data_IF_953613293547
#
_entry.id   IF_953613293547
#
_cell.length_a   1.000
_cell.length_b   1.000
_cell.length_c   1.000
_cell.angle_alpha   90.00
_cell.angle_beta   90.00
_cell.angle_gamma   90.00
#
_symmetry.space_group_name_H-M   'P 1'
#
loop_
_entity.id
_entity.type
_entity.pdbx_description
1 polymer ?
#
# COMPACT_ATOMS: atom_id res chain seq x y z
N UNK A 1 -9.97 -12.01 -25.61
CA UNK A 1 -8.92 -11.82 -24.11
C UNK A 1 -10.23 -11.88 -23.65
N UNK A 2 -11.66 -10.64 -23.30
CA UNK A 2 -12.33 -10.00 -22.19
C UNK A 2 -13.22 -11.34 -21.78
N UNK A 3 -13.73 -12.02 -22.93
CA UNK A 3 -15.17 -13.17 -22.48
C UNK A 3 -13.73 -14.31 -22.03
N UNK A 4 -12.84 -14.73 -21.80
CA UNK A 4 -11.90 -15.47 -21.22
C UNK A 4 -11.59 -15.12 -19.54
N UNK A 5 -11.80 -13.41 -19.59
CA UNK A 5 -11.02 -13.21 -18.11
C UNK A 5 -11.97 -13.33 -17.54
N UNK A 6 -13.57 -13.01 -18.24
CA UNK A 6 -15.10 -13.17 -17.13
C UNK A 6 -15.33 -14.43 -16.96
N UNK A 7 -14.89 -15.38 -17.68
CA UNK A 7 -14.91 -16.88 -17.54
C UNK A 7 -13.97 -17.33 -16.20
N UNK A 8 -13.21 -16.43 -16.32
CA UNK A 8 -11.85 -17.08 -15.15
C UNK A 8 -12.56 -16.31 -13.91
N UNK A 9 -13.31 -15.41 -13.66
CA UNK A 9 -14.35 -15.00 -12.66
C UNK A 9 -15.17 -15.85 -12.43
N UNK A 10 -15.84 -16.11 -12.73
CA UNK A 10 -16.94 -16.93 -12.90
C UNK A 10 -16.79 -18.60 -12.47
N UNK A 11 -15.98 -19.28 -12.97
CA UNK A 11 -15.30 -20.33 -12.28
C UNK A 11 -15.03 -20.45 -10.19
N UNK A 12 -14.43 -19.01 -10.04
CA UNK A 12 -14.33 -18.70 -8.95
C UNK A 12 -14.93 -19.32 -7.71
N UNK A 13 -14.46 -20.60 -6.69
CA UNK A 13 -14.98 -21.21 -6.10
C UNK A 13 -14.51 -20.91 -5.14
N UNK A 14 -15.41 -20.24 -3.81
CA UNK A 14 -15.15 -20.01 -2.28
C UNK A 14 -14.40 -21.27 -1.53
N UNK A 15 -13.37 -20.88 -0.79
CA UNK A 15 -13.21 -22.36 0.02
C UNK A 15 -12.56 -21.32 1.77
N UNK A 16 -13.32 -22.56 2.46
CA UNK A 16 -12.26 -21.95 4.20
C UNK A 16 -10.98 -22.41 3.95
N UNK A 17 -10.17 -21.57 4.38
CA UNK A 17 -8.73 -21.99 4.77
C UNK A 17 -8.22 -21.79 6.39
N UNK A 18 -7.37 -22.65 7.04
CA UNK A 18 -6.68 -21.81 8.46
C UNK A 18 -5.83 -20.54 7.94
N UNK A 19 -6.50 -19.33 8.94
CA UNK A 19 -6.03 -17.98 8.49
C UNK A 19 -4.21 -17.99 8.81
N UNK A 20 -3.56 -19.09 10.17
CA UNK A 20 -2.40 -19.49 10.24
C UNK A 20 -1.55 -20.29 9.25
N UNK A 21 -1.95 -21.24 8.93
CA UNK A 21 -1.15 -21.71 7.76
C UNK A 21 -1.31 -20.68 6.18
N UNK A 22 -2.25 -20.00 5.76
CA UNK A 22 -1.88 -18.85 5.55
C UNK A 22 -1.10 -17.90 5.48
N UNK A 23 -0.92 -17.35 6.20
CA UNK A 23 -0.32 -16.29 6.77
C UNK A 23 1.27 -16.46 7.69
N UNK A 24 1.03 -17.47 8.38
CA UNK A 24 2.65 -17.42 9.13
C UNK A 24 2.63 -19.26 9.28
N UNK A 25 2.16 -19.67 8.11
CA UNK A 25 2.57 -20.91 8.10
C UNK A 25 2.38 -22.23 9.27
N UNK A 26 1.85 -21.98 10.38
CA UNK A 26 1.29 -22.04 11.48
C UNK A 26 -0.05 -22.53 12.14
N UNK A 27 -0.97 -23.62 12.02
CA UNK A 27 -2.46 -23.63 12.23
C UNK A 27 -2.79 -23.12 13.16
N UNK A 28 -4.18 -22.52 13.04
CA UNK A 28 -4.39 -21.89 14.30
C UNK A 28 -6.03 -22.61 14.69
N UNK A 29 -6.38 -22.74 13.73
CA UNK A 29 -7.73 -23.21 14.02
C UNK A 29 -8.83 -22.45 13.53
N UNK A 30 -8.37 -20.96 13.42
CA UNK A 30 -9.40 -19.47 12.73
C UNK A 30 -9.50 -19.36 11.13
N UNK A 31 -10.71 -19.69 10.90
CA UNK A 31 -11.25 -19.86 9.70
C UNK A 31 -10.88 -18.27 9.12
N UNK A 32 -10.51 -18.42 7.58
CA UNK A 32 -10.65 -17.29 6.53
C UNK A 32 -11.09 -17.88 5.37
N UNK A 33 -12.21 -17.28 4.35
CA UNK A 33 -12.79 -17.34 3.69
C UNK A 33 -11.67 -16.66 2.03
N UNK A 34 -11.34 -17.39 1.38
CA UNK A 34 -10.68 -17.21 0.39
C UNK A 34 -11.13 -17.97 -1.10
N UNK A 35 -10.59 -18.03 -2.20
CA UNK A 35 -11.01 -18.48 -3.40
C UNK A 35 -9.74 -19.82 -3.55
N UNK A 36 -10.39 -20.98 -3.95
CA UNK A 36 -9.69 -22.47 -4.35
C UNK A 36 -8.29 -22.03 -5.48
N UNK A 37 -8.17 -21.32 -6.27
CA UNK A 37 -7.55 -20.74 -7.34
C UNK A 37 -7.45 -19.39 -7.25
N UNK A 38 -6.13 -19.21 -7.53
CA UNK A 38 -5.97 -17.85 -8.59
C UNK A 38 -6.36 -17.22 -9.79
N UNK A 39 -7.51 -16.23 -10.09
CA UNK A 39 -7.12 -16.21 -11.36
C UNK A 39 -6.40 -14.92 -11.82
N UNK A 40 -6.29 -14.23 -13.46
CA UNK A 40 -5.76 -13.34 -13.48
C UNK A 40 -5.43 -11.95 -12.60
N UNK A 41 -6.72 -11.84 -12.03
CA UNK A 41 -7.06 -10.16 -11.61
C UNK A 41 -6.41 -11.00 -9.73
N UNK A 42 -5.86 -12.06 -9.44
CA UNK A 42 -5.08 -12.26 -8.37
C UNK A 42 -3.74 -12.01 -8.06
N UNK A 43 -2.86 -10.75 -7.10
CA UNK A 43 -1.99 -10.09 -6.82
C UNK A 43 -0.96 -11.65 -6.78
N UNK A 44 0.42 -11.49 -7.55
CA UNK A 44 1.48 -12.08 -7.10
C UNK A 44 2.00 -12.33 -5.64
N UNK A 45 2.05 -13.71 -4.84
CA UNK A 45 2.70 -13.58 -3.67
C UNK A 45 3.75 -12.80 -3.78
N UNK A 46 4.37 -11.91 -2.35
CA UNK A 46 5.67 -11.38 -2.71
C UNK A 46 6.39 -12.35 -1.45
N UNK A 47 7.26 -13.44 -1.61
CA UNK A 47 7.64 -14.47 -1.05
C UNK A 47 9.10 -13.79 0.10
N UNK A 48 9.20 -12.90 -0.20
CA UNK A 48 9.83 -11.87 1.29
C UNK A 48 8.97 -10.94 1.67
N UNK A 49 7.66 -11.01 1.65
CA UNK A 49 6.26 -9.86 2.41
C UNK A 49 6.68 -10.17 3.87
N UNK A 50 7.09 -9.99 4.91
CA UNK A 50 6.47 -10.11 6.05
C UNK A 50 5.29 -9.50 6.74
N UNK A 51 4.27 -10.09 7.26
CA UNK A 51 3.26 -9.69 8.06
C UNK A 51 3.60 -8.75 9.41
N UNK A 52 3.14 -7.61 9.40
CA UNK A 52 3.76 -6.74 10.70
C UNK A 52 2.30 -6.75 11.57
N UNK A 53 2.54 -5.85 12.70
CA UNK A 53 1.24 -5.95 13.58
C UNK A 53 -0.02 -5.55 13.00
N UNK A 54 -0.16 -4.46 12.45
CA UNK A 54 -1.34 -3.82 11.39
C UNK A 54 -2.07 -5.04 10.75
N UNK A 55 -1.30 -6.53 10.34
CA UNK A 55 -1.89 -7.00 9.34
C UNK A 55 -2.75 -8.18 10.10
N UNK A 56 -2.68 -8.14 11.62
CA UNK A 56 -3.90 -8.59 12.96
C UNK A 56 -5.30 -8.01 12.22
N UNK A 57 -5.05 -7.04 12.08
CA UNK A 57 -6.26 -6.12 12.24
C UNK A 57 -7.30 -5.92 10.92
N UNK A 58 -6.00 -5.96 9.51
CA UNK A 58 -6.43 -6.44 8.61
C UNK A 58 -7.34 -7.97 7.95
N UNK A 59 -6.53 -8.57 8.46
CA UNK A 59 -6.92 -10.32 9.10
C UNK A 59 -8.11 -10.62 9.39
N UNK A 60 -8.36 -9.63 10.53
CA UNK A 60 -9.53 -10.21 11.40
C UNK A 60 -10.75 -9.46 10.50
N UNK A 61 -10.51 -8.40 9.93
CA UNK A 61 -11.36 -7.59 8.95
C UNK A 61 -12.18 -8.44 8.03
N UNK A 62 -11.11 -9.39 7.22
CA UNK A 62 -11.43 -10.59 6.20
C UNK A 62 -12.11 -11.09 6.65
N UNK A 63 -11.68 -12.24 8.09
CA UNK A 63 -12.18 -13.26 8.48
C UNK A 63 -14.00 -12.88 8.89
N UNK A 64 -14.07 -11.50 9.26
CA UNK A 64 -15.46 -11.19 10.21
C UNK A 64 -16.46 -10.54 9.21
N UNK A 65 -16.12 -10.11 7.84
CA UNK A 65 -16.45 -9.57 7.10
C UNK A 65 -17.38 -8.31 7.58
N UNK A 66 -16.64 -7.70 8.26
CA UNK A 66 -16.93 -6.34 8.71
C UNK A 66 -17.28 -4.87 7.67
N UNK A 67 -17.21 -3.67 8.29
CA UNK A 67 -17.84 -2.31 7.20
C UNK A 67 -16.40 -2.68 6.65
N UNK A 68 -16.35 -1.59 5.70
CA UNK A 68 -15.44 -1.05 4.81
C UNK A 68 -14.07 -1.03 5.60
N UNK A 69 -12.69 -1.34 4.82
CA UNK A 69 -11.42 -0.89 6.01
C UNK A 69 -10.65 0.09 5.30
N UNK A 70 -10.48 1.22 6.45
CA UNK A 70 -9.55 2.26 5.72
C UNK A 70 -8.50 2.26 6.79
N UNK A 71 -7.46 1.93 6.11
CA UNK A 71 -5.37 1.87 6.10
C UNK A 71 -5.14 3.44 5.96
N UNK A 72 -4.82 4.05 6.93
CA UNK A 72 -4.42 4.77 7.09
C UNK A 72 -2.54 5.23 7.59
N UNK A 73 -1.74 6.08 7.20
CA UNK A 73 -0.34 6.21 7.71
C UNK A 73 0.49 6.61 7.07
N UNK A 74 1.62 7.12 7.11
CA UNK A 74 2.73 7.83 6.88
C UNK A 74 3.23 6.75 4.85
N UNK A 75 3.53 7.41 3.93
CA UNK A 75 3.56 7.48 2.69
C UNK A 75 5.27 6.48 2.92
N UNK A 76 4.55 5.17 2.27
CA UNK A 76 5.97 4.08 1.86
C UNK A 76 5.99 3.65 3.27
N UNK A 77 4.46 3.30 4.28
CA UNK A 77 4.82 2.12 4.91
C UNK A 77 3.83 0.72 4.43
N UNK A 78 3.91 0.73 3.30
CA UNK A 78 2.89 -0.90 3.11
C UNK A 78 1.73 -0.77 2.95
N UNK A 79 0.95 0.25 3.39
CA UNK A 79 -0.44 -0.27 2.87
C UNK A 79 -1.27 -0.86 2.54
N UNK A 80 -0.65 -0.50 0.65
CA UNK A 80 -1.50 -1.12 -0.41
C UNK A 80 -0.82 -2.30 -0.35
N UNK A 81 0.56 -2.86 0.35
CA UNK A 81 1.55 -3.66 0.07
C UNK A 81 0.62 -5.01 0.53
N UNK A 82 0.19 -4.43 1.84
CA UNK A 82 -0.45 -5.28 3.34
C UNK A 82 -1.64 -5.95 2.93
N UNK A 83 -2.51 -5.06 1.85
CA UNK A 83 -4.31 -6.04 1.27
C UNK A 83 -4.26 -6.78 -0.06
N UNK A 84 -2.77 -6.14 -0.78
CA UNK A 84 -2.37 -6.56 -1.96
C UNK A 84 -1.73 -8.46 -1.56
N UNK A 85 -1.09 -8.64 -0.10
CA UNK A 85 -0.08 -9.80 0.30
C UNK A 85 -1.27 -10.62 0.71
N UNK A 86 -2.38 -9.59 1.27
CA UNK A 86 -3.75 -10.66 1.66
C UNK A 86 -4.40 -10.99 0.74
N UNK A 87 -4.49 -10.42 0.20
CA UNK A 87 -5.52 -11.04 -1.44
C UNK A 87 -4.55 -12.21 -2.32
N UNK A 88 -3.56 -11.92 -2.44
CA UNK A 88 -2.70 -12.95 -3.55
C UNK A 88 -3.07 -14.24 -2.05
N UNK A 89 -2.62 -14.21 -0.86
CA UNK A 89 -2.74 -15.46 -0.19
C UNK A 89 -4.06 -15.99 -0.23
N UNK A 90 -5.09 -15.54 0.04
CA UNK A 90 -6.06 -15.78 -0.26
C UNK A 90 -6.93 -16.12 -1.59
N UNK A 91 -6.04 -15.82 -2.56
CA UNK A 91 -6.36 -15.92 -4.01
C UNK A 91 -7.51 -15.09 -4.35
N UNK A 92 -7.86 -14.01 -3.78
CA UNK A 92 -8.62 -13.00 -3.95
C UNK A 92 -8.95 -12.43 -5.59
N UNK A 93 -9.28 -12.02 -6.28
CA UNK A 93 -9.42 -10.92 -7.48
C UNK A 93 -9.49 -9.34 -6.84
N UNK A 94 -8.60 -9.05 -7.22
CA UNK A 94 -8.25 -7.80 -6.74
C UNK A 94 -8.10 -6.60 -7.97
N UNK A 95 -8.90 -6.04 -8.06
CA UNK A 95 -9.04 -4.41 -8.43
C UNK A 95 -8.76 -3.08 -7.45
N UNK A 96 -8.08 -2.00 -8.62
CA UNK A 96 -7.03 -1.08 -7.66
C UNK A 96 -7.49 -0.28 -8.54
N UNK A 97 -8.20 1.03 -7.84
CA UNK A 97 -7.81 2.52 -8.37
C UNK A 97 -7.22 3.60 -7.56
N UNK A 98 -6.86 4.21 -8.22
CA UNK A 98 -6.01 5.57 -7.82
C UNK A 98 -6.74 7.03 -6.91
N UNK A 99 -7.07 7.41 -5.72
CA UNK A 99 -7.90 8.36 -5.92
C UNK A 99 -7.08 9.71 -6.40
N UNK A 100 -7.94 10.67 -7.25
CA UNK A 100 -7.79 11.79 -7.44
C UNK A 100 -8.60 12.76 -7.69
N UNK A 101 -8.38 13.92 -8.18
CA UNK A 101 -9.55 14.69 -8.28
C UNK A 101 -10.33 14.99 -9.23
N UNK A 102 -10.43 14.12 -10.41
CA UNK A 102 -11.04 13.50 -11.33
C UNK A 102 -10.97 12.22 -11.94
N UNK A 103 -11.07 11.60 -10.72
CA UNK A 103 -11.75 10.34 -11.26
C UNK A 103 -13.44 10.72 -11.25
N UNK A 104 -13.74 9.64 -12.03
CA UNK A 104 -15.46 9.92 -12.08
C UNK A 104 -16.08 8.56 -11.44
N UNK A 105 -17.58 8.28 -11.62
CA UNK A 105 -17.95 7.28 -11.15
C UNK A 105 -17.85 6.36 -12.71
N UNK A 106 -17.64 6.89 -13.80
CA UNK A 106 -17.62 6.07 -14.75
C UNK A 106 -16.23 5.25 -14.76
N UNK A 107 -15.62 5.58 -14.43
CA UNK A 107 -14.15 5.07 -14.24
C UNK A 107 -14.27 3.73 -13.22
N UNK A 108 -14.84 3.77 -12.38
CA UNK A 108 -14.85 2.75 -11.37
C UNK A 108 -16.38 1.58 -11.59
N UNK A 109 -17.30 1.92 -12.50
CA UNK A 109 -18.34 1.29 -12.78
C UNK A 109 -18.24 1.04 -13.68
N UNK A 110 -17.78 1.65 -14.68
CA UNK A 110 -17.56 0.94 -16.50
C UNK A 110 -18.22 2.27 -16.95
N UNK A 111 -18.24 2.06 -18.43
CA UNK A 111 -18.98 2.79 -19.71
C UNK A 111 -19.20 1.98 -20.72
N UNK A 112 -19.97 2.87 -21.58
CA UNK A 112 -20.16 2.51 -22.93
C UNK A 112 -18.54 2.77 -23.99
N UNK A 113 -18.07 1.78 -24.55
CA UNK A 113 -16.97 1.50 -25.56
C UNK A 113 -17.28 0.95 -26.88
N UNK A 114 -16.91 1.35 -28.12
CA UNK A 114 -17.22 1.17 -29.29
C UNK A 114 -16.26 -0.13 -29.88
N UNK A 115 -16.97 -1.50 -30.14
CA UNK A 115 -15.91 -2.43 -30.70
C UNK A 115 -16.24 -3.04 -31.86
N UNK A 116 -15.76 -2.93 -33.11
CA UNK A 116 -15.89 -3.17 -34.31
C UNK A 116 -16.89 -3.27 -34.79
N UNK A 117 -17.59 -1.72 -34.63
CA UNK A 117 -18.68 -1.24 -34.74
C UNK A 117 -20.05 -1.33 -34.57
N UNK A 118 -19.89 -2.08 -32.95
CA UNK A 118 -21.12 -2.57 -32.04
C UNK A 118 -20.66 -1.78 -30.54
N UNK A 119 -21.68 -1.04 -30.19
CA UNK A 119 -21.56 -0.28 -28.63
C UNK A 119 -21.59 -1.35 -27.92
N UNK A 120 -21.00 -1.12 -26.61
CA UNK A 120 -20.83 -2.91 -25.59
C UNK A 120 -20.22 -1.70 -24.34
N UNK A 121 -21.47 -2.36 -23.11
CA UNK A 121 -20.74 -2.07 -22.03
C UNK A 121 -19.65 -2.62 -21.43
N UNK A 122 -18.37 -2.09 -21.12
CA UNK A 122 -17.29 -2.23 -20.28
C UNK A 122 -17.42 -2.08 -18.88
N UNK A 123 -17.86 -3.45 -17.89
CA UNK A 123 -17.88 -2.78 -16.36
C UNK A 123 -16.15 -2.59 -16.10
N UNK A 124 -16.33 -1.65 -15.37
CA UNK A 124 -15.64 -0.93 -14.48
C UNK A 124 -14.99 -1.96 -13.04
N UNK A 125 -13.83 -1.82 -12.43
CA UNK A 125 -13.36 -2.30 -11.36
C UNK A 125 -13.95 -2.55 -10.24
N UNK A 126 -14.93 -1.63 -9.31
CA UNK A 126 -16.25 -1.28 -8.97
C UNK A 126 -16.74 -3.08 -9.21
N UNK A 127 -17.46 -2.90 -10.39
CA UNK A 127 -18.50 -3.55 -11.19
C UNK A 127 -18.25 -4.83 -10.86
N UNK A 128 -16.98 -5.35 -11.21
CA UNK A 128 -16.06 -6.65 -11.55
C UNK A 128 -15.88 -6.92 -9.94
N UNK A 129 -15.86 -6.15 -9.22
CA UNK A 129 -14.63 -6.64 -7.89
C UNK A 129 -16.42 -7.10 -7.08
N UNK A 130 -17.23 -6.17 -6.96
CA UNK A 130 -18.87 -6.41 -6.60
C UNK A 130 -19.60 -7.77 -7.00
N UNK A 131 -19.41 -7.64 -8.17
CA UNK A 131 -20.42 -8.89 -8.95
C UNK A 131 -19.43 -10.29 -8.91
N UNK A 132 -17.88 -10.40 -8.74
CA UNK A 132 -17.47 -12.00 -8.73
C UNK A 132 -17.01 -11.63 -7.30
N UNK A 133 -16.98 -11.21 -6.45
CA UNK A 133 -16.46 -11.51 -5.12
C UNK A 133 -14.93 -11.17 -4.90
N UNK A 134 -14.76 -9.70 -5.48
CA UNK A 134 -13.43 -9.61 -5.44
C UNK A 134 -13.06 -8.33 -4.54
N UNK A 135 -11.78 -7.96 -4.01
CA UNK A 135 -11.76 -6.71 -2.96
C UNK A 135 -11.47 -5.73 -4.14
N UNK A 136 -12.10 -4.82 -3.87
CA UNK A 136 -11.93 -3.30 -3.94
C UNK A 136 -11.40 -2.74 -3.54
N UNK A 137 -10.18 -2.30 -4.19
CA UNK A 137 -9.25 -1.25 -3.26
C UNK A 137 -8.94 0.63 -4.06
N UNK A 138 -9.13 1.19 -3.19
CA UNK A 138 -9.21 2.93 -3.37
C UNK A 138 -7.77 3.34 -2.55
N UNK A 139 -6.93 3.49 -2.81
CA UNK A 139 -5.60 4.39 -3.35
C UNK A 139 -5.90 5.32 -2.53
N UNK A 140 -4.90 6.45 -1.73
CA UNK A 140 -5.18 7.66 -1.90
C UNK A 140 -6.88 8.32 -1.62
N UNK A 141 -7.44 8.05 -0.49
CA UNK A 141 -8.81 8.16 -1.04
C UNK A 141 -8.96 9.54 -0.53
N UNK A 142 -8.18 9.82 0.43
CA UNK A 142 -7.85 11.55 1.08
C UNK A 142 -7.58 12.18 0.01
N UNK A 143 -7.35 11.85 -1.56
CA UNK A 143 -7.01 13.01 -2.82
C UNK A 143 -8.72 12.69 -3.61
N UNK A 144 -9.57 11.88 -3.35
CA UNK A 144 -11.03 12.00 -3.58
C UNK A 144 -11.78 13.44 -3.61
N UNK A 145 -12.58 13.91 -4.80
CA UNK A 145 -13.46 14.51 -4.81
C UNK A 145 -14.80 14.34 -3.69
N UNK A 146 -15.48 15.22 -3.16
CA UNK A 146 -16.22 14.73 -2.26
C UNK A 146 -17.62 14.18 -3.42
N UNK A 147 -17.84 14.25 -4.07
CA UNK A 147 -19.01 14.15 -5.44
C UNK A 147 -18.52 12.37 -5.71
N UNK A 148 -16.90 12.32 -5.88
CA UNK A 148 -17.19 10.50 -6.02
C UNK A 148 -17.39 10.25 -4.34
N UNK A 149 -16.96 10.46 -3.39
CA UNK A 149 -17.18 10.13 -2.05
C UNK A 149 -18.76 9.62 -2.06
N UNK A 150 -19.15 10.84 -1.98
CA UNK A 150 -21.11 10.87 -2.14
C UNK A 150 -21.32 9.14 -3.18
N UNK A 151 -21.43 9.28 -3.94
CA UNK A 151 -21.21 8.47 -5.12
C UNK A 151 -21.39 6.70 -4.66
N UNK A 152 -20.13 6.72 -3.62
CA UNK A 152 -19.77 5.71 -2.82
C UNK A 152 -20.84 5.23 -1.85
N UNK A 153 -21.26 5.84 -1.35
CA UNK A 153 -22.30 5.57 -0.15
C UNK A 153 -22.73 4.73 0.03
N UNK A 154 -24.05 4.43 -1.14
CA UNK A 154 -24.55 2.96 -0.73
C UNK A 154 -23.65 1.95 -1.26
N UNK A 155 -22.49 1.80 -2.02
CA UNK A 155 -21.81 0.78 -2.04
C UNK A 155 -21.20 0.05 -0.79
N UNK A 156 -20.71 1.34 0.14
CA UNK A 156 -20.06 1.12 1.25
C UNK A 156 -20.69 0.41 2.45
N UNK A 157 -22.82 1.16 2.41
CA UNK A 157 -23.69 0.12 3.09
C UNK A 157 -23.79 -1.03 2.67
N UNK A 158 -23.24 -1.57 1.72
CA UNK A 158 -23.72 -2.75 0.94
C UNK A 158 -24.76 -2.63 0.01
N UNK A 159 -25.24 -1.63 -0.38
CA UNK A 159 -26.33 -1.23 -1.10
C UNK A 159 -26.18 -2.36 -2.60
N UNK A 160 -26.99 -2.27 -3.59
CA UNK A 160 -26.71 -2.74 -4.84
C UNK A 160 -26.19 -1.39 -5.85
N UNK A 161 -25.28 -2.00 -7.05
CA UNK A 161 -25.23 -0.81 -7.86
C UNK A 161 -25.69 -1.10 -8.75
N UNK A 162 -26.92 0.54 -8.92
CA UNK A 162 -26.98 0.44 -10.66
C UNK A 162 -26.04 0.93 -11.55
N UNK A 163 -26.38 0.58 -12.63
CA UNK A 163 -25.70 0.92 -13.88
C UNK A 163 -26.69 1.26 -15.33
N UNK A 164 -27.05 2.56 -14.91
CA UNK A 164 -28.26 3.03 -15.63
C UNK A 164 -27.75 3.15 -17.42
N UNK A 165 -26.38 3.19 -18.01
CA UNK A 165 -26.30 3.54 -18.96
C UNK A 165 -25.86 1.54 -19.39
N UNK A 166 -26.05 0.91 -18.59
CA UNK A 166 -25.87 -0.71 -18.98
C UNK A 166 -27.59 -1.05 -18.79
N UNK A 167 -28.59 -0.32 -19.31
CA UNK A 167 -29.69 -0.84 -19.60
C UNK A 167 -30.64 -0.53 -17.85
N UNK A 168 -30.03 0.02 -17.17
CA UNK A 168 -30.27 -0.05 -15.53
C UNK A 168 -29.95 -1.53 -15.22
N UNK A 169 -29.08 -2.07 -15.30
CA UNK A 169 -29.01 -3.57 -14.77
C UNK A 169 -28.16 -3.09 -13.09
N UNK A 170 -28.51 -4.02 -12.24
CA UNK A 170 -28.16 -3.75 -10.90
C UNK A 170 -27.63 -4.95 -10.72
N UNK A 171 -26.31 -4.84 -9.62
CA UNK A 171 -25.39 -5.23 -9.66
C UNK A 171 -25.68 -5.95 -7.61
N UNK A 172 -26.18 -6.87 -7.49
CA UNK A 172 -25.53 -6.98 -5.67
C UNK A 172 -23.98 -7.92 -5.39
N UNK A 173 -23.84 -6.66 -4.31
CA UNK A 173 -22.87 -7.81 -3.62
C UNK A 173 -22.82 -8.55 -3.23
N UNK A 174 -21.67 -9.38 -3.91
CA UNK A 174 -21.15 -10.73 -3.90
C UNK A 174 -20.86 -10.91 -2.53
N UNK A 175 -20.97 -12.03 -1.57
CA UNK A 175 -20.75 -12.69 -0.37
C UNK A 175 -19.20 -12.31 -0.27
N UNK A 176 -18.66 -12.77 -1.05
CA UNK A 176 -17.11 -12.46 -0.75
C UNK A 176 -16.41 -10.70 -1.21
N UNK A 177 -17.35 -10.06 -1.34
CA UNK A 177 -16.89 -8.73 -1.99
C UNK A 177 -16.39 -7.85 -0.32
N UNK A 178 -15.07 -7.45 -0.31
CA UNK A 178 -14.79 -6.83 0.18
C UNK A 178 -14.15 -5.20 -0.88
N UNK A 179 -14.72 -4.49 0.42
CA UNK A 179 -13.76 -2.78 0.11
C UNK A 179 -12.80 -2.08 1.36
N UNK A 180 -11.54 -1.95 0.14
CA UNK A 180 -10.73 -0.98 1.78
C UNK A 180 -10.39 0.22 0.86
N UNK A 181 -10.04 1.03 1.42
CA UNK A 181 -9.59 2.42 1.26
C UNK A 181 -7.88 2.17 1.88
N UNK A 182 -6.72 3.55 1.12
CA UNK A 182 -6.00 4.16 1.79
C UNK A 182 -5.76 5.10 1.94
N UNK A 183 -5.38 5.89 2.75
CA UNK A 183 -4.79 7.75 2.79
C UNK A 183 -3.87 7.52 3.83
N UNK A 184 -3.37 9.16 3.18
CA UNK A 184 -1.68 9.17 4.27
C UNK A 184 -2.43 10.50 5.10
N UNK A 185 -3.42 10.10 5.63
CA UNK A 185 -4.30 11.01 6.90
C UNK A 185 -5.50 10.31 7.10
N UNK A 186 -5.36 10.46 8.61
CA UNK A 186 -6.88 10.00 8.98
C UNK A 186 -8.21 10.29 8.50
N UNK A 187 -8.45 10.86 7.90
CA UNK A 187 -9.52 11.77 7.29
C UNK A 187 -9.61 13.21 8.23
N UNK A 188 -8.92 13.40 8.83
CA UNK A 188 -8.43 14.93 9.37
C UNK A 188 -8.12 15.79 8.31
N UNK A 189 -7.55 15.76 7.45
CA UNK A 189 -6.86 16.44 6.36
C UNK A 189 -5.29 16.63 7.09
N UNK A 190 -4.51 17.25 6.44
CA UNK A 190 -2.88 17.35 6.73
C UNK A 190 -2.75 18.63 7.39
N UNK A 191 -2.52 18.34 8.72
CA UNK A 191 -1.86 19.71 9.74
C UNK A 191 -0.49 19.28 9.79
N UNK A 192 0.42 19.27 8.95
CA UNK A 192 1.70 19.15 8.80
C UNK A 192 2.04 19.89 7.63
N UNK A 193 1.39 20.07 6.50
CA UNK A 193 1.48 20.34 4.88
C UNK A 193 2.15 19.73 4.25
N UNK A 194 2.62 18.41 4.72
CA UNK A 194 3.59 17.32 4.04
C UNK A 194 2.57 16.72 2.68
N UNK A 195 1.08 16.35 2.92
CA UNK A 195 0.56 15.93 1.96
C UNK A 195 -0.71 16.99 1.21
N UNK A 196 0.41 17.36 0.28
CA UNK A 196 -0.76 18.36 -0.45
C UNK A 196 -1.59 17.78 -1.08
N UNK A 197 -2.60 18.29 -1.20
CA UNK A 197 -4.03 17.86 -1.57
C UNK A 197 -4.65 16.69 -1.20
N UNK A 198 -4.29 17.13 0.07
CA UNK A 198 -5.41 15.75 0.51
C UNK A 198 -6.67 16.80 1.93
N UNK A 199 -7.64 16.55 1.34
CA UNK A 199 -9.20 17.53 2.22
C UNK A 199 -9.42 16.41 3.46
N UNK A 200 -9.97 17.39 4.04
CA UNK A 200 -10.71 16.88 5.24
C UNK A 200 -12.08 15.90 4.39
N UNK A 201 -12.01 15.01 5.17
CA UNK A 201 -12.70 13.79 4.75
C UNK A 201 -14.36 14.07 5.44
N UNK A 202 -15.62 14.07 5.25
CA UNK A 202 -16.54 14.28 6.00
C UNK A 202 -16.81 13.01 6.76
N UNK A 203 -16.88 13.42 8.39
CA UNK A 203 -17.06 13.07 9.29
C UNK A 203 -17.81 11.35 9.17
N UNK A 204 -19.14 11.91 8.50
CA UNK A 204 -20.31 10.72 8.20
C UNK A 204 -19.50 9.92 7.03
N UNK A 205 -18.80 10.33 6.65
CA UNK A 205 -18.48 9.32 5.59
C UNK A 205 -17.36 8.84 6.06
N UNK A 206 -16.72 8.79 6.88
CA UNK A 206 -15.94 8.16 8.01
C UNK A 206 -16.40 7.00 8.50
N UNK A 207 -17.42 7.07 9.37
CA UNK A 207 -18.11 6.77 10.04
C UNK A 207 -18.63 5.08 9.40
N UNK A 208 -18.37 4.97 8.13
CA UNK A 208 -18.44 3.88 7.56
C UNK A 208 -17.18 2.84 7.41
N UNK A 209 -16.06 3.35 8.20
CA UNK A 209 -14.98 2.63 8.43
C UNK A 209 -14.62 2.16 9.13
N UNK A 210 -14.12 0.86 8.88
CA UNK A 210 -13.22 0.50 10.29
C UNK A 210 -11.71 1.36 9.88
N UNK A 211 -11.24 2.11 10.78
CA UNK A 211 -9.71 2.90 10.40
C UNK A 211 -8.86 1.86 11.41
N UNK A 212 -7.72 1.62 10.24
CA UNK A 212 -6.74 0.72 10.69
C UNK A 212 -5.26 1.63 10.76
N UNK A 213 -4.28 1.69 11.76
CA UNK A 213 -3.04 2.92 11.59
C UNK A 213 -2.28 1.53 11.03
N UNK A 214 -1.22 2.07 9.86
CA UNK A 214 -0.37 1.33 8.87
C UNK A 214 0.89 2.43 9.45
N UNK A 215 1.42 2.04 10.32
CA UNK A 215 3.16 2.32 10.41
C UNK A 215 4.21 2.03 10.28
N UNK A 216 4.95 2.23 9.90
CA UNK A 216 6.66 1.57 9.39
C UNK A 216 6.73 0.38 10.49
N UNK A 217 7.75 -0.73 9.77
CA UNK A 217 7.55 -2.18 10.44
C UNK A 217 8.43 -1.64 10.99
N UNK A 218 9.18 -2.55 12.57
CA UNK A 218 9.87 -2.33 13.49
C UNK A 218 11.15 -2.62 12.21
N UNK A 219 12.30 -2.12 13.67
CA UNK A 219 13.73 -2.34 13.12
C UNK A 219 13.90 -3.52 12.89
N UNK A 220 13.49 -4.73 13.23
CA UNK A 220 14.03 -6.54 13.25
C UNK A 220 13.12 -6.55 12.00
N UNK A 221 12.16 -6.46 11.33
CA UNK A 221 11.37 -6.65 10.19
C UNK A 221 12.31 -6.53 9.11
N UNK A 222 12.64 -4.71 9.19
CA UNK A 222 13.24 -3.93 8.04
C UNK A 222 14.98 -4.68 8.00
N UNK A 223 15.36 -5.14 9.00
CA UNK A 223 16.68 -5.48 8.72
C UNK A 223 16.42 -7.20 8.29
N UNK A 224 15.74 -7.46 8.61
CA UNK A 224 15.55 -9.20 8.39
C UNK A 224 15.10 -9.42 6.59
N UNK A 225 14.45 -8.15 6.39
CA UNK A 225 13.79 -8.06 5.18
C UNK A 225 15.34 -7.37 3.98
N UNK A 226 16.04 -6.45 4.37
CA UNK A 226 17.27 -6.25 3.67
C UNK A 226 18.19 -7.05 3.64
N UNK A 227 18.22 -8.03 4.82
CA UNK A 227 19.43 -9.28 4.73
C UNK A 227 18.97 -10.05 3.78
N UNK A 228 17.30 -10.38 3.74
CA UNK A 228 16.99 -11.38 2.41
C UNK A 228 16.96 -10.66 1.03
N UNK A 229 17.04 -9.36 0.93
CA UNK A 229 16.81 -9.07 -0.49
C UNK A 229 18.63 -8.50 -0.90
N UNK A 230 19.23 -8.01 0.18
CA UNK A 230 20.72 -8.03 -0.05
C UNK A 230 21.73 -8.24 0.76
N UNK A 231 21.74 -9.93 0.59
CA UNK A 231 22.48 -10.79 1.24
C UNK A 231 24.48 -10.10 1.05
N UNK A 232 24.62 -9.47 0.07
CA UNK A 232 25.82 -9.09 0.23
C UNK A 232 26.62 -7.82 0.97
N UNK A 233 25.28 -7.29 1.00
CA UNK A 233 25.61 -6.00 2.02
C UNK A 233 25.79 -6.50 3.59
N UNK A 234 26.81 -6.27 4.23
CA UNK A 234 27.36 -6.50 5.57
C UNK A 234 26.41 -6.33 6.36
N UNK A 235 26.37 -6.78 7.48
CA UNK A 235 24.97 -7.62 8.62
C UNK A 235 24.79 -5.89 9.48
N UNK A 236 26.34 -5.19 9.63
CA UNK A 236 26.49 -4.23 10.72
C UNK A 236 25.94 -3.06 9.53
N UNK A 237 26.27 -3.22 8.40
CA UNK A 237 25.71 -1.96 7.29
C UNK A 237 24.31 -1.74 7.34
N UNK A 238 23.38 -3.04 7.35
CA UNK A 238 22.14 -2.99 7.53
C UNK A 238 22.10 -2.54 8.91
N UNK A 239 22.13 -3.00 9.76
CA UNK A 239 21.64 -2.46 10.83
C UNK A 239 22.00 -0.95 10.73
N UNK A 240 22.80 -0.16 10.81
CA UNK A 240 23.14 1.23 10.66
C UNK A 240 21.95 1.80 9.95
N UNK A 241 21.92 1.27 8.44
CA UNK A 241 20.66 1.53 7.20
C UNK A 241 18.95 1.95 8.27
N UNK A 242 18.74 0.78 8.58
CA UNK A 242 17.47 0.65 9.88
C UNK A 242 17.56 1.59 10.89
N UNK A 243 18.80 2.09 11.52
CA UNK A 243 19.07 2.91 12.87
C UNK A 243 18.69 4.64 12.00
N UNK A 244 19.33 4.94 11.09
CA UNK A 244 19.73 5.74 9.98
C UNK A 244 18.17 6.44 9.74
N UNK A 245 17.44 5.39 9.52
CA UNK A 245 16.06 5.64 8.63
C UNK A 245 15.04 5.83 9.81
N UNK A 246 14.67 5.07 11.00
CA UNK A 246 13.98 5.45 12.26
C UNK A 246 14.76 7.15 13.01
N UNK A 247 15.62 7.50 13.22
CA UNK A 247 16.04 8.29 13.57
C UNK A 247 15.61 9.63 12.04
N UNK A 248 15.35 9.38 11.14
CA UNK A 248 14.87 10.56 10.12
C UNK A 248 13.21 10.54 10.43
N UNK A 249 13.00 9.29 10.39
CA UNK A 249 10.99 8.54 10.81
C UNK A 249 11.01 9.52 12.23
N UNK A 250 11.62 9.69 12.92
CA UNK A 250 11.45 10.24 14.33
C UNK A 250 11.33 12.01 14.07
N UNK A 251 12.15 12.39 13.63
CA UNK A 251 12.20 13.72 13.24
C UNK A 251 10.63 14.31 12.40
N UNK A 252 10.74 13.64 11.40
CA UNK A 252 10.19 13.59 10.06
C UNK A 252 8.49 13.47 10.68
N UNK A 253 8.03 12.84 11.97
CA UNK A 253 7.19 12.66 12.79
C UNK A 253 6.61 13.59 13.95
N UNK A 254 7.78 14.67 13.73
CA UNK A 254 7.37 15.62 15.08
C UNK A 254 7.40 15.37 16.21
N UNK A 255 8.67 14.10 16.48
CA UNK A 255 8.50 13.39 18.20
C UNK A 255 9.85 13.95 19.09
N UNK A 256 10.32 15.58 18.37
CA UNK A 256 10.88 16.10 18.94
C UNK A 256 10.46 17.07 19.78
N UNK A 257 10.24 17.29 21.10
CA UNK A 257 9.76 18.57 21.86
C UNK A 257 9.98 19.62 21.17
N UNK A 258 10.69 19.82 20.07
CA UNK A 258 11.36 21.74 19.79
C UNK A 258 10.75 21.47 18.23
N UNK A 259 9.89 22.52 18.25
CA UNK A 259 9.04 23.42 17.16
C UNK A 259 9.98 23.54 16.15
N UNK A 260 10.77 23.61 16.28
CA UNK A 260 12.19 24.10 15.04
C UNK A 260 12.67 23.18 13.39
N UNK A 261 12.70 21.50 14.11
CA UNK A 261 13.52 20.29 13.55
C UNK A 261 12.73 19.82 12.74
N UNK A 262 11.09 19.92 12.00
CA UNK A 262 10.79 19.44 11.38
C UNK A 262 10.67 18.98 10.12
N UNK A 263 11.48 17.82 9.69
CA UNK A 263 11.99 17.64 7.93
C UNK A 263 10.80 17.07 7.54
N UNK A 264 10.75 17.90 6.39
CA UNK A 264 10.04 17.72 5.28
C UNK A 264 9.93 16.27 3.77
N UNK A 265 10.93 15.53 4.25
CA UNK A 265 10.92 14.28 3.85
C UNK A 265 11.42 12.95 4.31
N UNK A 266 10.76 11.75 4.59
CA UNK A 266 11.00 10.70 5.34
C UNK A 266 11.68 9.58 4.66
N UNK A 267 12.65 8.43 5.42
CA UNK A 267 12.99 7.72 4.71
C UNK A 267 11.75 6.45 5.36
N UNK A 268 11.09 5.98 3.97
CA UNK A 268 10.18 4.67 4.26
C UNK A 268 11.19 3.65 3.90
N UNK A 269 10.09 2.68 4.27
CA UNK A 269 10.56 1.44 3.76
C UNK A 269 11.30 1.10 2.32
N UNK A 270 10.29 1.64 1.56
CA UNK A 270 10.39 1.82 -0.32
C UNK A 270 11.89 2.37 -0.34
N UNK A 271 12.18 3.86 0.55
CA UNK A 271 13.09 4.32 -0.03
C UNK A 271 14.23 3.75 0.75
N UNK A 272 13.71 3.29 1.98
CA UNK A 272 15.48 2.18 2.77
C UNK A 272 15.88 0.94 1.81
N UNK A 273 14.80 0.46 0.92
CA UNK A 273 15.08 -0.44 0.08
C UNK A 273 15.92 0.03 -1.07
N UNK A 274 15.33 0.90 -1.54
CA UNK A 274 16.29 1.59 -3.20
C UNK A 274 17.44 2.01 -2.49
N UNK A 275 17.35 3.08 -1.15
CA UNK A 275 18.79 3.38 -0.76
C UNK A 275 19.89 2.09 -0.42
N UNK A 276 19.44 0.50 -0.04
CA UNK A 276 20.71 0.09 -0.08
C UNK A 276 20.84 -1.03 -1.36
N UNK A 277 19.83 -1.02 -2.18
CA UNK A 277 19.99 -1.48 -4.14
C UNK A 277 20.87 -0.27 -4.33
N UNK A 278 20.81 0.80 -4.69
CA UNK A 278 21.47 2.08 -5.19
C UNK A 278 23.26 2.25 -4.45
N UNK A 279 23.36 1.35 -3.09
CA UNK A 279 24.64 1.53 -2.32
C UNK A 279 25.04 0.55 -2.94
N UNK A 280 24.57 -0.86 -3.76
CA UNK A 280 25.02 -2.02 -3.96
C UNK A 280 25.88 -1.43 -5.48
N UNK A 281 25.03 -0.76 -6.12
CA UNK A 281 25.03 -0.75 -7.61
C UNK A 281 26.21 0.22 -8.14
N UNK A 282 26.70 1.39 -6.93
CA UNK A 282 27.36 2.12 -7.14
C UNK A 282 28.87 2.05 -6.33
N UNK A 283 28.85 0.95 -5.44
CA UNK A 283 30.10 0.63 -4.75
C UNK A 283 31.07 0.26 -5.91
N UNK A 284 31.14 -0.14 -7.27
CA UNK A 284 32.35 0.09 -8.12
C UNK A 284 32.78 1.59 -8.34
N UNK A 285 32.08 2.69 -7.61
CA UNK A 285 32.15 4.37 -7.64
C UNK A 285 33.28 4.38 -6.83
N UNK A 286 33.63 3.37 -5.38
CA UNK A 286 34.47 3.57 -4.61
C UNK A 286 35.85 4.28 -5.06
N UNK A 287 36.57 3.47 -6.22
CA UNK A 287 37.52 3.13 -6.68
C UNK A 287 37.97 4.44 -7.54
N UNK A 288 36.95 5.75 -7.43
CA UNK A 288 37.29 6.46 -7.55
C UNK A 288 36.86 7.99 -7.00
N UNK A 289 37.25 7.20 -5.62
CA UNK A 289 36.95 8.24 -4.00
C UNK A 289 35.81 8.83 -4.07
N UNK A 290 34.33 8.01 -4.65
CA UNK A 290 33.14 8.28 -4.40
C UNK A 290 32.63 7.44 -3.52
N UNK A 291 31.87 8.11 -2.11
CA UNK A 291 31.55 6.93 -0.79
C UNK A 291 30.19 6.75 -1.68
N UNK A 292 29.84 5.43 -1.72
CA UNK A 292 28.77 4.73 -2.21
C UNK A 292 27.66 5.10 -1.27
N UNK A 293 27.15 4.84 -0.25
CA UNK A 293 26.21 5.28 1.00
C UNK A 293 26.00 6.91 0.42
N UNK A 294 26.97 7.57 0.76
CA UNK A 294 26.38 9.22 0.56
C UNK A 294 26.00 9.18 -0.42
N UNK A 295 26.48 8.75 -2.02
CA UNK A 295 25.85 8.90 -3.01
C UNK A 295 24.91 8.54 -3.33
N UNK A 296 24.49 7.11 -3.49
CA UNK A 296 22.78 6.58 -3.16
C UNK A 296 22.14 7.02 -1.93
N UNK A 297 22.28 7.71 -1.38
CA UNK A 297 21.62 8.44 -0.25
C UNK A 297 21.12 9.30 -0.35
N UNK A 298 21.75 10.46 -1.41
CA UNK A 298 21.28 11.54 -2.64
C UNK A 298 20.24 10.86 -3.18
N UNK A 299 20.24 10.10 -4.14
CA UNK A 299 19.40 9.73 -5.29
C UNK A 299 18.16 8.73 -4.80
N UNK A 300 18.77 8.39 -3.82
CA UNK A 300 17.19 7.77 -3.02
C UNK A 300 16.11 8.77 -1.96
N UNK A 301 16.70 10.08 -1.56
CA UNK A 301 15.86 10.79 -0.95
C UNK A 301 16.96 12.27 -0.91
N UNK A 302 17.99 12.53 -0.78
CA UNK A 302 18.51 13.86 -0.36
C UNK A 302 18.07 14.63 -1.68
N UNK A 303 18.02 14.24 -2.43
CA UNK A 303 17.62 15.46 -3.79
C UNK A 303 16.60 16.12 -4.05
N UNK A 304 15.56 15.19 -2.91
CA UNK A 304 14.48 15.73 -2.70
C UNK A 304 13.67 16.69 -1.22
N UNK A 305 15.31 16.66 -0.76
CA UNK A 305 14.74 17.20 0.62
C UNK A 305 15.54 18.93 -0.10
N UNK A 306 15.07 19.80 0.56
CA UNK A 306 15.74 21.09 0.91
C UNK A 306 17.33 21.09 1.28
N UNK A 307 18.03 22.30 0.66
CA UNK A 307 19.55 22.03 1.02
C UNK A 307 19.67 21.89 2.67
N UNK A 308 19.06 22.90 3.58
CA UNK A 308 19.38 22.69 4.93
C UNK A 308 19.26 20.81 5.53
N UNK A 309 18.37 20.37 5.03
CA UNK A 309 17.99 19.00 4.89
C UNK A 309 18.85 18.39 4.59
N UNK A 310 19.19 18.21 3.50
CA UNK A 310 20.01 17.70 2.89
C UNK A 310 21.55 17.54 3.30
N UNK A 311 22.14 18.44 3.49
CA UNK A 311 23.04 18.76 4.90
C UNK A 311 23.18 18.14 5.79
N UNK A 312 22.11 17.71 6.53
CA UNK A 312 21.58 17.48 8.04
C UNK A 312 21.84 15.98 7.72
N UNK A 313 20.94 15.41 6.82
CA UNK A 313 21.50 13.98 6.58
C UNK A 313 22.60 13.52 5.78
N UNK A 314 22.97 14.14 5.26
CA UNK A 314 24.62 13.83 5.56
C UNK A 314 25.32 13.95 7.00
N UNK A 315 25.45 14.90 7.58
CA UNK A 315 26.15 15.45 9.14
C UNK A 315 25.43 13.73 9.69
N UNK A 316 24.39 13.73 9.44
CA UNK A 316 24.13 12.21 10.41
C UNK A 316 24.64 10.94 9.90
N UNK A 317 24.79 10.38 8.38
CA UNK A 317 25.64 9.85 8.23
C UNK A 317 26.61 9.74 8.18
N UNK A 318 27.39 10.99 8.37
CA UNK A 318 29.08 10.97 8.74
C UNK A 318 29.19 10.28 10.46
N UNK A 319 27.94 10.85 11.02
CA UNK A 319 28.04 10.24 12.41
C UNK A 319 27.70 8.89 12.73
N UNK A 320 26.71 8.12 12.10
CA UNK A 320 26.34 6.67 11.82
C UNK A 320 27.76 6.28 11.40
N UNK A 321 27.72 6.32 10.03
CA UNK A 321 29.35 5.78 9.13
C UNK A 321 30.36 6.55 8.96
N UNK A 322 31.66 6.21 10.09
CA UNK A 322 32.65 6.78 9.99
C UNK A 322 33.43 5.88 8.94
N UNK A 323 34.31 6.77 8.45
CA UNK A 323 34.97 6.32 7.49
C UNK A 323 35.58 4.75 7.43
N UNK A 324 35.94 4.80 8.05
CA UNK A 324 36.53 3.40 8.28
C UNK A 324 35.13 2.11 8.03
N UNK A 325 34.02 2.62 8.10
CA UNK A 325 33.13 1.50 6.84
C UNK A 325 32.94 1.24 5.77
N UNK A 326 34.36 0.26 5.66
CA UNK A 326 34.42 -0.42 4.14
C UNK A 326 33.57 -1.14 3.83
N UNK A 327 32.05 -1.11 2.97
CA UNK A 327 31.78 -2.55 2.42
C UNK A 327 32.76 -3.25 1.77
N UNK A 328 33.37 -4.17 3.29
CA UNK A 328 34.07 -5.65 2.83
C UNK A 328 35.17 -5.49 1.55
N UNK A 329 35.93 -5.97 2.11
CA UNK A 329 37.33 -6.83 1.71
C UNK A 329 36.64 -8.06 1.09
#
# INVERSE_FOLDING_TARGET
MESQTIQELEALTPVEMDAGLVFSGVPTGNTIWGFQNPCLYTPVIDPHYSFHESARDAAVWFMNKLDPLYLYGPTGSGKTSLIKQLAARLNYPFFEVTGHGRLEVADLCGHISLHEGSMRYEYGPLSLAMRYGGLFLINEVDLLSPEIAVGLNGVLEGAPLCLPENGGEVIHPHEMFRIACTGNTNGGGDDTGLYQGTGRMNLAWLDRFILCEVNYPDAVVEKDLLVKLYPVLPEHIVVKMVDFANEIRKQFMGASDSYTDTIEVTLSTRTLLRWADLTLRFQPLAHQGIQPLSYALDRALGFRASRPTRAMLHELLQRMFPMDCHLGE
#
